data_IF_755971931257
#
_entry.id   IF_755971931257
#
_cell.length_a   1.000
_cell.length_b   1.000
_cell.length_c   1.000
_cell.angle_alpha   90.00
_cell.angle_beta   90.00
_cell.angle_gamma   90.00
#
_symmetry.space_group_name_H-M   'P 1'
#
loop_
_entity.id
_entity.type
_entity.pdbx_description
1 polymer ?
#
# COMPACT_ATOMS: atom_id res chain seq x y z
N UNK A 1 -8.97 -7.80 20.64
CA UNK A 1 -9.04 -7.08 19.47
C UNK A 1 -8.60 -5.62 19.51
N UNK A 2 -7.84 -4.89 18.46
CA UNK A 2 -7.48 -3.53 18.59
C UNK A 2 -7.32 -3.61 16.98
N UNK A 3 -7.41 -1.79 16.61
CA UNK A 3 -7.94 -1.49 15.74
C UNK A 3 -7.05 -0.15 15.44
N UNK A 4 -5.98 -0.29 14.69
CA UNK A 4 -4.54 0.90 14.70
C UNK A 4 -4.84 1.49 13.14
N UNK A 5 -4.75 2.52 12.80
CA UNK A 5 -4.83 3.13 11.42
C UNK A 5 -3.23 3.47 10.90
N UNK A 6 -3.05 3.26 9.37
CA UNK A 6 -1.74 3.93 8.97
C UNK A 6 -2.47 4.19 7.65
N UNK A 7 -1.00 4.46 7.10
CA UNK A 7 -0.69 5.18 5.42
C UNK A 7 0.47 4.68 5.00
N UNK A 8 0.17 4.21 4.08
CA UNK A 8 1.79 4.31 2.97
C UNK A 8 1.92 5.55 1.79
N UNK A 9 2.74 5.78 1.87
CA UNK A 9 2.76 7.11 0.62
C UNK A 9 3.92 6.51 0.10
N UNK A 10 3.98 6.72 -1.96
CA UNK A 10 4.81 5.74 -2.97
C UNK A 10 5.05 7.14 -3.84
N UNK A 11 6.17 7.91 -3.91
CA UNK A 11 6.62 8.46 -4.00
C UNK A 11 6.63 8.07 -5.89
N UNK A 12 6.70 9.21 -6.72
CA UNK A 12 6.59 9.25 -8.18
C UNK A 12 7.73 8.55 -8.35
N UNK A 13 7.73 7.63 -9.41
CA UNK A 13 8.98 7.07 -10.09
C UNK A 13 8.30 5.99 -11.31
N UNK A 14 9.01 5.65 -12.49
CA UNK A 14 8.92 5.25 -13.66
C UNK A 14 9.26 4.38 -13.93
N UNK A 15 8.73 3.57 -14.96
CA UNK A 15 9.37 2.15 -15.64
C UNK A 15 9.05 1.02 -13.97
N UNK A 16 8.33 1.12 -13.89
CA UNK A 16 8.11 0.20 -12.03
C UNK A 16 6.64 0.25 -12.13
N UNK A 17 6.23 -1.53 -12.12
CA UNK A 17 5.09 -1.78 -11.74
C UNK A 17 4.43 -3.25 -11.87
N UNK A 18 3.61 -3.90 -11.10
CA UNK A 18 2.66 -3.20 -9.45
C UNK A 18 4.38 -3.16 -8.56
N UNK A 19 4.20 -1.79 -7.64
CA UNK A 19 5.25 -1.77 -6.51
C UNK A 19 5.26 -2.41 -5.34
N UNK A 20 6.40 -2.60 -4.32
CA UNK A 20 5.82 -3.06 -3.43
C UNK A 20 6.78 -1.80 -2.22
N UNK A 21 5.18 -1.09 -1.18
CA UNK A 21 6.20 -0.35 -0.21
C UNK A 21 5.47 -0.84 1.46
N UNK A 22 6.26 -0.53 2.16
CA UNK A 22 6.22 -1.63 3.66
C UNK A 22 5.80 -0.43 4.36
N UNK A 23 5.04 -0.37 5.63
CA UNK A 23 5.23 0.30 6.85
C UNK A 23 4.91 -0.53 7.91
N UNK A 24 5.31 -0.59 8.93
CA UNK A 24 5.28 -0.97 10.87
C UNK A 24 4.20 -0.40 11.48
N UNK A 25 2.99 -1.14 11.95
CA UNK A 25 2.35 -0.82 13.16
C UNK A 25 2.32 -1.85 14.57
N UNK A 26 2.22 -0.90 15.35
CA UNK A 26 3.07 -1.62 16.90
C UNK A 26 1.81 -1.38 17.75
N UNK A 27 1.60 -2.32 17.94
CA UNK A 27 0.32 -2.83 18.97
C UNK A 27 1.07 -2.60 20.48
N UNK A 28 0.42 -2.37 21.43
CA UNK A 28 0.49 -2.08 22.81
C UNK A 28 1.31 -3.74 23.62
N UNK A 29 0.36 -5.06 22.62
CA UNK A 29 0.42 -6.07 23.60
C UNK A 29 0.48 -6.89 22.62
N UNK A 30 1.12 -7.95 22.76
CA UNK A 30 2.03 -9.24 21.20
C UNK A 30 0.35 -9.08 21.11
N UNK A 31 0.48 -9.97 19.64
CA UNK A 31 -0.65 -10.25 18.31
C UNK A 31 -0.10 -11.52 17.96
N UNK A 32 -1.21 -11.90 17.67
CA UNK A 32 -1.08 -13.86 17.10
C UNK A 32 -1.73 -13.72 15.92
N UNK A 33 -2.87 -12.98 15.62
CA UNK A 33 -3.55 -12.52 14.38
C UNK A 33 -3.62 -11.04 13.84
N UNK A 34 -3.37 -10.64 12.58
CA UNK A 34 -3.58 -9.46 12.27
C UNK A 34 -3.49 -9.43 10.67
N UNK A 35 -4.64 -8.66 10.34
CA UNK A 35 -5.76 -8.41 9.42
C UNK A 35 -5.38 -6.79 8.53
N UNK A 36 -4.78 -6.64 7.74
CA UNK A 36 -4.88 -5.13 6.92
C UNK A 36 -6.23 -4.93 6.16
N UNK A 37 -7.02 -3.92 6.37
CA UNK A 37 -8.15 -3.55 5.49
C UNK A 37 -7.75 -2.02 4.94
N UNK A 38 -8.56 -2.46 3.37
CA UNK A 38 -8.00 -0.75 2.80
C UNK A 38 -9.16 -0.11 2.77
N UNK A 39 -9.27 1.11 3.73
CA UNK A 39 -9.78 2.10 3.65
C UNK A 39 -10.19 2.98 3.00
N UNK A 40 -9.04 3.24 2.24
CA UNK A 40 -9.07 4.32 1.15
C UNK A 40 -7.52 4.55 -0.06
N UNK A 41 -7.52 5.37 -0.96
CA UNK A 41 -6.29 5.36 -1.83
C UNK A 41 -6.58 6.46 -2.67
N UNK A 42 -5.60 7.27 -2.86
CA UNK A 42 -5.03 8.51 -4.14
C UNK A 42 -4.20 7.72 -4.58
N UNK A 43 -4.25 7.81 -5.70
CA UNK A 43 -3.55 7.35 -7.28
C UNK A 43 -3.58 8.56 -8.28
N UNK A 44 -2.26 8.96 -8.89
CA UNK A 44 -2.72 9.95 -10.01
C UNK A 44 -1.04 9.60 -10.93
N UNK A 45 -1.32 9.76 -11.88
CA UNK A 45 -0.18 10.03 -12.88
C UNK A 45 0.77 11.45 -12.60
N UNK A 46 1.86 11.40 -12.82
CA UNK A 46 2.53 12.56 -12.34
C UNK A 46 3.80 12.74 -13.51
N UNK A 47 4.10 13.90 -14.31
CA UNK A 47 3.39 15.01 -14.05
C UNK A 47 1.60 14.60 -14.50
N UNK A 48 0.68 15.74 -14.29
CA UNK A 48 -0.58 15.71 -14.35
C UNK A 48 -0.57 15.78 -16.29
N UNK A 49 -0.35 14.97 -17.32
CA UNK A 49 -1.16 15.05 -18.59
C UNK A 49 -1.77 14.22 -19.25
N UNK A 50 -2.11 14.26 -20.59
CA UNK A 50 -2.71 13.82 -21.36
C UNK A 50 -2.25 12.30 -20.70
N UNK A 51 -3.16 11.46 -20.27
CA UNK A 51 -2.94 10.10 -19.69
C UNK A 51 -4.40 8.93 -19.40
N UNK A 52 -4.65 7.88 -20.12
CA UNK A 52 -5.32 7.32 -20.47
C UNK A 52 -5.54 6.07 -19.67
N UNK A 53 -6.25 6.14 -18.52
CA UNK A 53 -6.60 4.91 -17.35
C UNK A 53 -6.74 3.61 -18.35
N UNK A 54 -5.71 3.12 -17.48
CA UNK A 54 -5.88 1.65 -18.49
C UNK A 54 -6.30 0.47 -17.43
N UNK A 55 -5.58 0.58 -16.23
CA UNK A 55 -5.14 -0.41 -14.82
C UNK A 55 -5.10 0.43 -13.48
N UNK A 56 -5.70 0.02 -12.68
CA UNK A 56 -5.53 -0.10 -11.16
C UNK A 56 -4.99 -0.71 -10.05
N UNK A 57 -4.10 -1.43 -9.44
CA UNK A 57 -3.64 -2.83 -8.82
C UNK A 57 -3.77 -1.58 -7.23
N UNK A 58 -4.29 -2.57 -6.81
CA UNK A 58 -3.96 -1.82 -4.58
C UNK A 58 -4.73 -3.07 -3.84
N UNK A 59 -3.34 -3.82 -3.65
CA UNK A 59 -3.66 -5.09 -2.63
C UNK A 59 -2.32 -4.43 -1.44
N UNK A 60 -3.23 -5.14 0.15
CA UNK A 60 -2.50 -5.47 0.83
C UNK A 60 -2.30 -6.32 1.39
N UNK A 61 -1.13 -6.74 1.59
CA UNK A 61 -0.49 -8.00 2.93
C UNK A 61 -0.20 -7.44 4.32
N UNK A 62 -0.44 -8.58 5.05
CA UNK A 62 -0.04 -8.39 6.46
C UNK A 62 0.80 -9.33 7.20
N UNK A 63 2.08 -9.02 7.89
CA UNK A 63 2.64 -10.57 8.72
C UNK A 63 3.18 -9.64 9.61
N UNK A 64 3.01 -10.90 10.82
CA UNK A 64 3.45 -10.31 12.00
C UNK A 64 4.88 -11.12 12.19
N UNK A 65 5.75 -10.24 12.76
CA UNK A 65 7.23 -10.37 13.30
C UNK A 65 7.22 -11.37 13.95
N UNK A 66 8.14 -12.25 13.84
CA UNK A 66 8.29 -13.68 14.05
C UNK A 66 8.92 -13.19 15.78
N UNK A 67 9.80 -12.29 15.60
CA UNK A 67 10.99 -12.05 16.70
C UNK A 67 10.29 -10.74 17.41
N UNK A 68 9.48 -10.09 17.16
CA UNK A 68 8.80 -9.16 17.64
C UNK A 68 6.93 -9.06 17.81
N UNK A 69 6.93 -10.11 18.20
CA UNK A 69 5.15 -10.15 18.24
C UNK A 69 4.08 -9.09 18.12
N UNK A 70 4.38 -7.66 18.37
CA UNK A 70 3.88 -6.24 18.50
C UNK A 70 3.74 -5.93 17.47
N UNK A 71 4.78 -6.28 16.17
CA UNK A 71 4.66 -5.42 15.72
C UNK A 71 4.40 -5.83 13.82
N UNK A 72 3.66 -5.29 13.28
CA UNK A 72 2.58 -5.54 12.72
C UNK A 72 3.18 -4.79 10.79
N UNK A 73 3.53 -5.76 10.19
CA UNK A 73 4.33 -4.78 8.83
C UNK A 73 2.82 -5.17 8.06
N UNK A 74 2.34 -4.02 7.33
CA UNK A 74 1.92 -4.14 6.01
C UNK A 74 2.27 -3.33 4.80
N UNK A 75 2.05 -4.81 3.89
CA UNK A 75 2.88 -4.16 2.89
C UNK A 75 1.80 -4.03 1.51
N UNK A 76 2.15 -2.29 0.97
CA UNK A 76 0.66 -1.94 0.06
C UNK A 76 1.62 -2.62 -1.32
N UNK A 77 0.82 -3.45 -2.33
CA UNK A 77 1.38 -3.51 -3.47
C UNK A 77 0.29 -2.77 -4.20
N UNK A 78 1.06 -1.75 -5.18
CA UNK A 78 0.55 -1.15 -5.70
C UNK A 78 1.06 -0.39 -6.76
N UNK A 79 -0.07 -0.30 -8.21
CA UNK A 79 0.10 0.12 -9.63
C UNK A 79 -0.98 1.28 -10.52
N UNK A 80 -0.33 1.79 -10.85
CA UNK A 80 -1.64 2.93 -11.95
C UNK A 80 -0.63 2.51 -13.42
N UNK A 81 -1.69 1.90 -14.78
CA UNK A 81 -0.96 2.06 -15.72
C UNK A 81 -1.70 2.24 -16.63
N UNK A 82 -1.09 3.24 -17.89
CA UNK A 82 -1.90 4.01 -18.73
C UNK A 82 -2.84 2.06 -19.85
N UNK A 83 -3.41 3.36 -20.71
CA UNK A 83 -3.78 2.13 -21.89
C UNK A 83 -2.71 1.81 -22.97
N UNK A 84 -1.62 2.36 -22.88
CA UNK A 84 -0.49 2.21 -24.01
C UNK A 84 0.20 1.00 -23.63
N UNK A 85 0.15 0.20 -22.87
CA UNK A 85 0.06 -0.86 -22.41
C UNK A 85 1.45 -0.90 -21.38
N UNK A 86 2.17 -0.59 -21.43
CA UNK A 86 3.61 0.12 -19.99
C UNK A 86 3.41 0.08 -18.88
N UNK A 87 4.04 0.09 -17.55
CA UNK A 87 4.19 0.84 -16.75
C UNK A 87 5.21 1.85 -16.71
N UNK A 88 5.67 2.70 -18.14
CA UNK A 88 6.01 3.53 -18.09
C UNK A 88 6.07 4.42 -17.60
N UNK A 89 4.71 5.04 -17.17
CA UNK A 89 4.02 6.41 -16.89
C UNK A 89 4.93 6.47 -15.45
N UNK A 90 4.99 7.92 -15.27
CA UNK A 90 4.88 8.10 -13.79
C UNK A 90 3.80 8.02 -12.82
N UNK A 91 3.78 7.41 -11.68
CA UNK A 91 2.65 7.70 -10.76
C UNK A 91 3.18 7.64 -9.26
N UNK A 92 2.45 8.18 -8.71
CA UNK A 92 2.18 9.07 -7.04
C UNK A 92 1.08 8.46 -6.49
N UNK A 93 1.26 8.41 -5.12
CA UNK A 93 -0.36 8.63 -4.53
C UNK A 93 -0.01 8.02 -2.80
N UNK A 94 -1.09 7.61 -2.28
CA UNK A 94 -0.70 7.21 -0.79
C UNK A 94 -2.30 6.29 -0.28
N UNK A 95 -1.96 5.33 -0.07
CA UNK A 95 -2.77 4.11 0.61
C UNK A 95 -2.97 4.22 2.41
N UNK A 96 -4.19 4.17 2.57
CA UNK A 96 -4.73 3.84 3.65
C UNK A 96 -5.11 3.10 3.83
N UNK A 97 -5.25 2.67 5.35
CA UNK A 97 -5.17 1.53 5.83
C UNK A 97 -5.66 0.87 7.62
N UNK A 98 -6.30 0.13 7.76
CA UNK A 98 -6.82 -0.34 9.16
C UNK A 98 -6.32 -1.59 9.20
N UNK A 99 -5.42 -1.86 10.60
CA UNK A 99 -5.22 -2.55 10.81
C UNK A 99 -5.72 -3.50 12.04
N UNK A 100 -6.65 -4.44 11.90
CA UNK A 100 -7.80 -4.99 12.82
C UNK A 100 -6.49 -6.45 13.48
N UNK A 101 -6.13 -6.70 14.91
CA UNK A 101 -5.22 -7.33 15.53
C UNK A 101 -5.35 -8.10 16.96
N UNK A 102 -5.40 -9.24 17.00
CA UNK A 102 -5.86 -9.51 18.71
C UNK A 102 -4.36 -10.61 19.10
#
# INVERSE_FOLDING_TARGET
MQILNGNIAFNRRRNEGPRRESTEVVFPTAVTQATALLIGFDAAFSPRDDHHFGNLEIRLETEIDPLAPRRVNVHAVFGLRDWSGDWDDHYEGEVFFSVVAE
#
